data_IF_824517096696
#
_entry.id   IF_824517096696
#
_cell.length_a   1.000
_cell.length_b   1.000
_cell.length_c   1.000
_cell.angle_alpha   90.00
_cell.angle_beta   90.00
_cell.angle_gamma   90.00
#
_symmetry.space_group_name_H-M   'P 1'
#
loop_
_entity.id
_entity.type
_entity.pdbx_description
1 polymer ?
#
# COMPACT_ATOMS: atom_id res chain seq x y z
N UNK A 1 -5.72 12.15 7.80
CA UNK A 1 -5.95 13.02 7.27
C UNK A 1 -5.09 13.29 5.77
N UNK A 2 -5.57 13.28 4.87
CA UNK A 2 -4.92 13.80 4.04
C UNK A 2 -3.97 14.91 3.74
N UNK A 3 -2.60 15.15 3.85
CA UNK A 3 -2.25 16.45 3.49
C UNK A 3 -2.85 17.52 2.56
N UNK A 4 -2.44 16.64 1.23
CA UNK A 4 -2.26 17.21 -0.20
C UNK A 4 -2.72 16.27 -1.18
N UNK A 5 -3.51 17.14 -2.47
CA UNK A 5 -3.98 16.35 -3.22
C UNK A 5 -3.17 17.25 -4.15
N UNK A 6 -2.46 16.60 -5.48
CA UNK A 6 -2.27 17.23 -6.41
C UNK A 6 -2.33 16.43 -7.55
N UNK A 7 -2.76 16.93 -9.03
CA UNK A 7 -2.48 15.92 -10.41
C UNK A 7 -1.18 15.21 -10.37
N UNK A 8 -1.68 14.14 -11.42
CA UNK A 8 -0.65 13.23 -11.31
C UNK A 8 -0.95 12.59 -13.03
N UNK A 9 0.09 13.54 -13.71
CA UNK A 9 -0.53 13.54 -15.14
C UNK A 9 -1.90 14.38 -15.52
N UNK A 10 -2.58 13.91 -16.23
CA UNK A 10 -3.38 14.63 -16.96
C UNK A 10 -4.80 14.19 -16.19
N UNK A 11 -5.22 12.47 -15.81
CA UNK A 11 -6.06 11.92 -15.75
C UNK A 11 -5.87 11.19 -14.27
N UNK A 12 -5.07 11.71 -13.37
CA UNK A 12 -5.41 10.95 -11.92
C UNK A 12 -5.35 12.14 -10.82
N UNK A 13 -5.77 11.84 -9.96
CA UNK A 13 -4.82 12.28 -8.20
C UNK A 13 -4.07 11.75 -7.60
N UNK A 14 -3.18 12.49 -7.53
CA UNK A 14 -2.38 12.06 -6.15
C UNK A 14 -2.80 12.78 -4.94
N UNK A 15 -3.01 11.00 -4.06
CA UNK A 15 -3.57 12.05 -2.27
C UNK A 15 -2.38 11.46 -1.45
N UNK A 16 -1.73 13.06 -0.70
CA UNK A 16 -0.68 12.77 0.01
C UNK A 16 -1.14 12.48 1.46
N UNK A 17 -0.73 11.65 1.70
CA UNK A 17 -0.78 11.41 3.51
C UNK A 17 0.50 11.84 4.09
N UNK A 18 2.01 12.34 3.60
CA UNK A 18 2.61 12.52 4.07
C UNK A 18 4.02 11.71 3.74
N UNK A 19 5.33 11.77 4.74
CA UNK A 19 6.42 11.45 4.66
C UNK A 19 6.53 10.33 4.93
N UNK A 20 6.15 9.85 6.60
CA UNK A 20 5.94 8.67 6.89
C UNK A 20 5.12 7.18 6.45
N UNK A 21 6.09 6.13 6.85
CA UNK A 21 5.58 4.85 6.16
C UNK A 21 5.55 4.18 8.00
N UNK A 22 4.28 3.97 8.32
CA UNK A 22 3.29 3.33 9.23
C UNK A 22 2.02 3.27 8.99
N UNK A 23 1.57 2.05 10.05
CA UNK A 23 0.29 1.43 9.92
C UNK A 23 -0.35 2.13 9.84
N UNK A 24 -0.77 2.76 10.84
CA UNK A 24 -1.87 4.15 10.78
C UNK A 24 -1.88 5.18 9.92
N UNK A 25 -1.54 5.35 9.23
CA UNK A 25 -1.25 6.04 7.77
C UNK A 25 -1.44 5.58 6.94
N UNK A 26 -1.00 4.11 6.74
CA UNK A 26 -1.61 2.97 5.64
C UNK A 26 -2.73 2.62 5.98
N UNK A 27 -3.45 2.11 7.45
CA UNK A 27 -4.90 2.27 7.32
C UNK A 27 -5.56 3.21 7.11
N UNK A 28 -5.33 4.46 7.33
CA UNK A 28 -5.98 5.82 6.16
C UNK A 28 -6.24 5.64 5.12
N UNK A 29 -4.80 5.55 4.25
CA UNK A 29 -5.07 5.28 2.45
C UNK A 29 -6.28 3.91 2.04
N UNK A 30 -5.88 2.80 2.81
CA UNK A 30 -6.95 2.07 2.73
C UNK A 30 -8.53 2.12 3.38
N UNK A 31 -8.95 2.43 4.37
CA UNK A 31 -9.93 3.21 4.11
C UNK A 31 -10.41 4.38 3.28
N UNK A 32 -9.98 5.02 2.57
CA UNK A 32 -10.21 6.03 1.57
C UNK A 32 -10.13 5.24 0.56
N UNK A 33 -9.08 4.50 -0.07
CA UNK A 33 -9.27 3.59 -1.14
C UNK A 33 -10.81 2.77 -1.06
N UNK A 34 -11.30 1.91 -0.17
CA UNK A 34 -12.29 1.16 0.15
C UNK A 34 -13.49 2.30 -0.20
N UNK A 35 -13.36 3.43 0.66
CA UNK A 35 -14.79 4.47 0.74
C UNK A 35 -15.33 4.77 -0.73
N UNK A 36 -13.59 5.02 -1.79
CA UNK A 36 -13.97 5.31 -2.94
C UNK A 36 -14.50 4.86 -4.03
N UNK A 37 -14.32 2.87 -3.54
CA UNK A 37 -14.59 1.88 -3.96
C UNK A 37 -16.27 1.67 -4.00
N UNK A 38 -16.49 1.34 -2.53
CA UNK A 38 -17.45 1.37 -2.54
C UNK A 38 -18.94 2.41 -3.13
N UNK A 39 -18.23 3.40 -2.91
CA UNK A 39 -19.00 4.43 -3.32
C UNK A 39 -19.07 4.48 -5.02
N UNK A 40 -18.49 3.50 -5.73
CA UNK A 40 -18.30 3.14 -7.32
C UNK A 40 -18.65 4.70 -7.88
N UNK A 41 -17.85 5.75 -7.92
CA UNK A 41 -17.88 7.12 -8.54
C UNK A 41 -17.61 7.07 -9.73
N UNK A 42 -18.64 7.58 -10.74
CA UNK A 42 -18.85 7.71 -12.33
C UNK A 42 -17.39 8.24 -12.41
N UNK A 43 -17.10 7.84 -13.26
CA UNK A 43 -15.66 8.08 -14.25
C UNK A 43 -14.39 8.20 -13.25
N UNK A 44 -14.26 7.42 -12.09
CA UNK A 44 -12.94 6.80 -11.56
C UNK A 44 -12.84 5.61 -12.64
N UNK A 45 -11.60 5.05 -12.61
CA UNK A 45 -11.83 3.99 -13.36
C UNK A 45 -10.96 3.07 -12.93
N UNK A 46 -9.75 3.73 -12.19
CA UNK A 46 -8.54 3.37 -11.20
C UNK A 46 -8.17 3.59 -9.56
N UNK A 47 -8.34 2.44 -8.60
CA UNK A 47 -7.45 3.25 -7.39
C UNK A 47 -6.24 1.92 -7.18
N UNK A 48 -5.48 3.05 -6.80
CA UNK A 48 -3.79 2.41 -6.68
C UNK A 48 -3.43 2.88 -5.27
N UNK A 49 -3.97 2.03 -4.10
CA UNK A 49 -3.36 2.10 -2.56
C UNK A 49 -1.43 1.86 -2.66
N UNK A 50 -0.99 2.66 -1.59
CA UNK A 50 0.71 2.74 -1.65
C UNK A 50 0.48 3.00 -0.19
N UNK A 51 2.24 2.93 0.36
CA UNK A 51 2.06 2.95 1.97
C UNK A 51 1.64 3.94 2.75
N UNK A 52 1.69 5.60 1.54
CA UNK A 52 1.26 6.66 2.62
C UNK A 52 0.52 7.76 1.16
N UNK A 53 0.15 6.74 0.02
CA UNK A 53 -0.41 7.61 -1.35
C UNK A 53 -1.54 6.59 -1.31
N UNK A 54 -2.53 7.38 -1.81
CA UNK A 54 -3.51 6.58 -2.75
C UNK A 54 -3.54 8.02 -4.66
N UNK A 55 -3.50 6.78 -5.23
CA UNK A 55 -3.55 7.69 -6.70
C UNK A 55 -4.95 7.11 -7.07
N UNK A 56 -5.73 8.05 -7.79
CA UNK A 56 -7.42 7.88 -8.34
C UNK A 56 -7.10 8.14 -9.50
N UNK A 57 -7.12 7.51 -10.14
CA UNK A 57 -7.59 7.54 -11.72
C UNK A 57 -8.75 7.93 -12.66
N UNK A 58 -8.96 8.88 -13.53
CA UNK A 58 -10.11 8.78 -13.85
C UNK A 58 -10.26 9.12 -15.00
N UNK A 59 -11.34 9.30 -15.94
CA UNK A 59 -11.54 9.41 -17.24
C UNK A 59 -12.30 11.04 -17.85
N UNK A 60 -11.04 11.42 -18.45
CA UNK A 60 -11.46 13.02 -18.76
C UNK A 60 -12.88 12.69 -19.96
N UNK A 61 -13.62 11.90 -20.09
CA UNK A 61 -14.46 12.13 -21.28
C UNK A 61 -15.66 12.51 -20.33
N UNK A 62 -15.28 11.75 -18.85
CA UNK A 62 -16.91 11.46 -18.34
C UNK A 62 -16.82 12.63 -16.79
N UNK A 63 -15.76 13.02 -16.48
CA UNK A 63 -15.27 13.25 -15.39
C UNK A 63 -13.68 14.60 -15.42
N UNK A 64 -13.52 15.53 -14.98
CA UNK A 64 -12.21 15.95 -14.45
C UNK A 64 -11.55 16.23 -12.62
N UNK A 65 -10.28 16.89 -12.73
CA UNK A 65 -9.51 16.89 -11.34
C UNK A 65 -9.99 17.66 -10.30
N UNK A 66 -11.16 19.08 -11.05
CA UNK A 66 -11.53 19.58 -9.84
C UNK A 66 -12.75 18.71 -9.51
N UNK A 67 -14.09 18.29 -10.09
CA UNK A 67 -15.02 17.25 -10.02
C UNK A 67 -14.25 16.31 -8.67
N UNK A 68 -13.15 15.75 -9.33
CA UNK A 68 -12.75 14.40 -8.31
C UNK A 68 -12.16 14.91 -7.34
N UNK A 69 -11.45 16.02 -7.34
CA UNK A 69 -10.81 16.57 -6.18
C UNK A 69 -11.84 16.70 -4.64
N UNK A 70 -12.83 17.50 -5.52
CA UNK A 70 -14.19 17.98 -4.62
C UNK A 70 -14.61 16.56 -3.91
N UNK A 71 -15.19 15.49 -4.84
CA UNK A 71 -15.49 14.54 -4.14
C UNK A 71 -14.59 13.84 -2.88
N UNK A 72 -13.12 14.08 -3.35
CA UNK A 72 -12.29 13.29 -2.36
C UNK A 72 -12.31 13.95 -1.11
N UNK A 73 -12.30 15.16 -1.23
CA UNK A 73 -11.88 16.18 -0.09
C UNK A 73 -13.36 16.17 0.46
N UNK A 74 -14.36 15.76 0.43
CA UNK A 74 -15.18 16.12 1.13
C UNK A 74 -15.98 14.47 1.22
N UNK A 75 -15.27 13.40 1.13
CA UNK A 75 -15.38 11.46 1.53
C UNK A 75 -15.42 12.07 2.79
N UNK A 76 -16.62 11.58 3.61
CA UNK A 76 -16.43 11.22 5.37
C UNK A 76 -16.16 9.89 5.32
N UNK A 77 -14.60 9.01 5.65
CA UNK A 77 -14.62 7.96 5.72
C UNK A 77 -15.03 7.81 7.24
N UNK A 78 -15.75 6.39 7.52
CA UNK A 78 -16.45 5.51 8.32
C UNK A 78 -15.40 5.33 9.50
N UNK A 79 -14.93 5.72 10.50
CA UNK A 79 -13.79 5.58 11.62
C UNK A 79 -14.40 4.19 12.68
N UNK A 80 -15.35 3.47 12.13
CA UNK A 80 -15.76 2.28 12.31
C UNK A 80 -15.41 1.24 11.65
N UNK A 81 -15.00 1.35 10.15
CA UNK A 81 -14.77 0.60 9.31
C UNK A 81 -13.13 -0.02 9.91
N UNK A 82 -13.77 -1.45 10.52
CA UNK A 82 -12.73 -2.06 10.67
C UNK A 82 -11.68 -3.08 9.44
N UNK A 83 -10.41 -2.77 9.15
CA UNK A 83 -9.97 -3.20 8.02
C UNK A 83 -9.90 -4.83 8.62
N UNK A 84 -10.08 -5.49 7.53
CA UNK A 84 -10.20 -7.35 7.66
C UNK A 84 -8.49 -7.65 7.24
N UNK A 85 -7.74 -7.34 8.42
CA UNK A 85 -6.25 -7.73 7.88
C UNK A 85 -6.39 -9.14 8.53
N UNK A 86 -6.15 -9.98 6.93
CA UNK A 86 -5.98 -11.59 7.15
C UNK A 86 -4.36 -11.16 8.08
N UNK A 87 -3.76 -12.32 8.54
CA UNK A 87 -2.68 -12.76 8.68
C UNK A 87 -2.87 -13.69 7.66
N UNK A 88 -1.50 -13.97 6.91
CA UNK A 88 -1.24 -15.19 6.19
C UNK A 88 -0.23 -15.85 6.43
N UNK A 89 -0.29 -17.04 6.17
CA UNK A 89 1.16 -17.63 6.15
C UNK A 89 1.56 -18.35 5.01
N UNK A 90 3.06 -17.92 4.95
CA UNK A 90 3.82 -17.87 3.22
C UNK A 90 4.57 -19.47 3.59
N UNK A 91 4.48 -20.15 3.02
CA UNK A 91 5.29 -21.28 3.08
C UNK A 91 6.46 -20.87 2.43
N UNK A 92 7.87 -20.69 2.92
CA UNK A 92 8.83 -20.60 2.48
C UNK A 92 10.01 -21.54 2.57
N UNK A 93 11.01 -21.69 1.10
CA UNK A 93 11.72 -22.94 0.96
C UNK A 93 13.39 -22.35 1.41
N UNK A 94 13.50 -22.94 2.35
CA UNK A 94 15.21 -22.27 2.82
C UNK A 94 16.35 -23.28 2.17
N UNK A 95 15.97 -23.90 1.18
CA UNK A 95 17.33 -25.25 1.14
C UNK A 95 18.48 -24.44 0.22
N UNK A 96 19.57 -24.62 0.24
CA UNK A 96 20.74 -23.87 0.17
C UNK A 96 20.77 -23.54 -1.25
N UNK A 97 20.34 -24.28 -2.30
CA UNK A 97 19.83 -24.33 -3.46
C UNK A 97 18.93 -22.98 -3.96
N UNK A 98 18.27 -22.58 -3.05
CA UNK A 98 17.55 -21.51 -2.91
C UNK A 98 17.58 -19.81 -2.09
N UNK A 99 18.61 -20.02 -1.48
CA UNK A 99 19.12 -19.17 -0.91
C UNK A 99 20.35 -18.31 -1.35
N UNK A 100 20.38 -17.81 -2.30
CA UNK A 100 21.26 -17.69 -2.88
C UNK A 100 22.11 -16.29 -2.33
N UNK A 101 21.48 -15.60 -1.35
CA UNK A 101 22.03 -14.39 -0.27
C UNK A 101 22.65 -14.80 0.77
N UNK A 102 22.81 -15.86 1.21
CA UNK A 102 22.88 -16.06 3.07
C UNK A 102 23.96 -15.71 3.21
N UNK A 103 24.72 -16.56 2.31
CA UNK A 103 26.38 -16.05 2.94
C UNK A 103 26.99 -14.83 2.48
N UNK A 104 26.31 -13.64 2.01
CA UNK A 104 26.30 -12.33 2.41
C UNK A 104 25.66 -11.58 2.96
N UNK A 105 24.27 -12.44 3.43
CA UNK A 105 23.82 -11.95 4.75
C UNK A 105 24.76 -12.51 6.24
N UNK A 106 25.53 -13.42 6.14
CA UNK A 106 26.37 -13.88 7.36
C UNK A 106 27.41 -13.01 7.51
N UNK A 107 28.04 -12.46 6.24
CA UNK A 107 28.72 -11.61 5.95
C UNK A 107 28.94 -10.40 6.83
N UNK A 108 27.60 -9.96 6.17
CA UNK A 108 26.73 -8.63 6.72
C UNK A 108 26.55 -8.43 7.82
N UNK A 109 25.74 -9.11 8.27
CA UNK A 109 25.48 -9.46 10.03
C UNK A 109 26.29 -10.03 10.78
N UNK A 110 27.04 -10.23 11.16
CA UNK A 110 27.86 -11.41 11.66
C UNK A 110 27.10 -12.14 12.36
N UNK A 111 26.34 -12.99 11.60
CA UNK A 111 25.12 -13.80 12.14
C UNK A 111 25.78 -15.72 11.58
N UNK A 112 25.27 -16.81 12.12
CA UNK A 112 25.16 -17.80 11.00
C UNK A 112 23.83 -17.81 10.60
N UNK A 113 24.02 -19.19 9.57
CA UNK A 113 22.22 -19.01 8.86
C UNK A 113 21.51 -19.63 9.68
N UNK A 114 21.40 -19.80 10.60
CA UNK A 114 20.42 -20.87 11.97
C UNK A 114 19.80 -19.22 12.43
N UNK A 115 20.56 -18.76 12.77
CA UNK A 115 20.11 -17.10 13.51
C UNK A 115 19.86 -16.53 12.67
N UNK A 116 19.98 -16.28 11.43
CA UNK A 116 19.87 -15.56 10.24
C UNK A 116 17.82 -15.85 10.02
N UNK A 117 17.69 -17.32 10.09
CA UNK A 117 16.71 -17.59 9.43
C UNK A 117 15.63 -17.64 10.95
N UNK A 118 16.25 -17.74 12.07
CA UNK A 118 15.38 -17.80 13.25
C UNK A 118 14.78 -15.95 13.25
N UNK A 119 15.74 -15.29 13.16
CA UNK A 119 15.08 -13.92 12.98
C UNK A 119 14.07 -13.44 12.41
N UNK A 120 14.61 -13.91 10.71
CA UNK A 120 13.50 -13.91 9.77
C UNK A 120 11.94 -14.70 10.16
N UNK A 121 11.83 -15.56 10.91
CA UNK A 121 10.46 -16.48 10.70
C UNK A 121 10.23 -15.95 12.14
N UNK A 122 10.99 -15.24 12.91
CA UNK A 122 10.27 -14.91 14.33
C UNK A 122 9.64 -13.69 14.38
N UNK A 123 9.68 -13.11 12.79
CA UNK A 123 9.29 -11.72 12.60
C UNK A 123 7.50 -11.69 11.69
N UNK A 124 6.60 -11.33 12.63
CA UNK A 124 5.41 -10.55 11.26
C UNK A 124 6.06 -9.58 10.44
N UNK A 125 5.28 -9.89 9.37
CA UNK A 125 5.88 -9.16 8.38
C UNK A 125 4.27 -7.97 7.76
N UNK A 126 4.27 -6.68 7.63
CA UNK A 126 3.51 -5.53 7.50
C UNK A 126 3.14 -5.72 5.94
N UNK A 127 2.11 -6.09 5.11
CA UNK A 127 2.22 -5.80 3.53
C UNK A 127 1.38 -4.15 3.50
N UNK A 128 2.82 -3.43 3.02
CA UNK A 128 1.40 -1.86 3.09
C UNK A 128 1.11 -1.86 1.80
N UNK A 129 1.60 -2.62 0.47
CA UNK A 129 1.08 -2.46 -0.98
C UNK A 129 1.19 -3.60 -1.45
N UNK A 130 0.87 -3.57 -2.62
CA UNK A 130 0.93 -5.32 -3.68
C UNK A 130 1.57 -4.49 -4.95
N UNK A 131 1.43 -5.30 -6.17
CA UNK A 131 2.17 -4.97 -6.93
C UNK A 131 3.07 -4.42 -7.66
N UNK A 132 4.21 -4.43 -6.90
CA UNK A 132 5.25 -3.69 -7.50
C UNK A 132 6.05 -4.19 -9.07
N UNK A 133 6.45 -5.83 -8.78
CA UNK A 133 6.60 -6.09 -10.10
C UNK A 133 5.88 -7.83 -9.66
N UNK A 134 5.50 -8.15 -11.24
CA UNK A 134 4.89 -9.86 -11.02
C UNK A 134 6.64 -11.04 -10.98
N UNK A 135 6.22 -11.33 -10.11
CA UNK A 135 7.43 -12.60 -9.38
C UNK A 135 8.65 -12.85 -9.24
#
# INVERSE_FOLDING_TARGET
MIKNISNLGDAALYCDFGTEVNKDINSKVIKLFETIREKNIEGINNLTPSYNKLIVSFDLKITNFKKIKEIVENIQIKETQKLNNKKLEIPVCCDSSFSLDIERLEKKLNLDREQILEVFFNKEFFCYMTGFIAG
#
